data_IF_375435610545
#
_entry.id   IF_375435610545
#
_cell.length_a   1.000
_cell.length_b   1.000
_cell.length_c   1.000
_cell.angle_alpha   90.00
_cell.angle_beta   90.00
_cell.angle_gamma   90.00
#
_symmetry.space_group_name_H-M   'P 1'
#
loop_
_entity.id
_entity.type
_entity.pdbx_description
1 polymer ?
#
# COMPACT_ATOMS: atom_id res chain seq x y z
N UNK A 1 12.68 29.03 -34.78
CA UNK A 1 11.60 29.17 -33.66
C UNK A 1 11.66 27.57 -33.41
N UNK A 2 12.50 27.07 -32.24
CA UNK A 2 12.25 25.67 -32.23
C UNK A 2 11.00 25.37 -31.01
N UNK A 3 10.21 24.82 -31.34
CA UNK A 3 8.78 24.39 -30.33
C UNK A 3 9.54 23.63 -29.47
N UNK A 4 9.24 23.90 -28.34
CA UNK A 4 9.63 22.99 -27.02
C UNK A 4 9.24 21.63 -27.59
N UNK A 5 10.39 20.40 -27.70
CA UNK A 5 10.03 19.55 -28.42
C UNK A 5 9.62 18.26 -26.98
N UNK A 6 9.52 19.04 -25.83
CA UNK A 6 9.18 18.26 -24.04
C UNK A 6 7.90 17.68 -24.60
N UNK A 7 6.55 18.79 -25.34
CA UNK A 7 5.16 18.77 -24.79
C UNK A 7 4.83 17.80 -25.89
N UNK A 8 5.14 17.92 -26.87
CA UNK A 8 4.86 16.96 -27.85
C UNK A 8 4.87 15.42 -27.66
N UNK A 9 6.22 15.11 -26.84
CA UNK A 9 6.63 13.77 -26.20
C UNK A 9 5.62 13.34 -24.67
N UNK A 10 5.24 14.38 -24.04
CA UNK A 10 4.16 14.56 -23.11
C UNK A 10 2.73 14.28 -23.89
N UNK A 11 2.30 14.52 -24.42
CA UNK A 11 1.07 14.34 -25.54
C UNK A 11 0.67 13.25 -26.04
N UNK A 12 1.75 12.15 -26.77
CA UNK A 12 1.64 10.92 -26.80
C UNK A 12 1.66 10.02 -25.63
N UNK A 13 2.14 10.43 -24.79
CA UNK A 13 1.98 9.57 -23.30
C UNK A 13 0.91 10.22 -22.49
N UNK A 14 0.30 10.86 -22.58
CA UNK A 14 -0.38 11.97 -21.79
C UNK A 14 -1.62 11.21 -21.05
N UNK A 15 -1.97 10.44 -22.02
CA UNK A 15 -3.11 9.53 -21.58
C UNK A 15 -2.17 8.12 -20.61
N UNK A 16 -1.80 7.86 -20.96
CA UNK A 16 -0.62 7.13 -19.86
C UNK A 16 -0.15 7.46 -18.66
N UNK A 17 0.31 9.18 -18.44
CA UNK A 17 0.54 9.76 -18.07
C UNK A 17 -0.22 9.73 -16.70
N UNK A 18 -1.22 10.82 -17.23
CA UNK A 18 -2.29 10.60 -16.32
C UNK A 18 -2.81 9.42 -15.51
N UNK A 19 -3.12 8.48 -16.35
CA UNK A 19 -3.19 7.57 -15.99
C UNK A 19 -2.35 6.58 -14.81
N UNK A 20 -1.49 6.77 -14.85
CA UNK A 20 -0.26 6.61 -14.01
C UNK A 20 -0.28 7.19 -12.83
N UNK A 21 -0.35 8.67 -13.26
CA UNK A 21 -0.64 9.61 -11.39
C UNK A 21 -1.88 9.51 -10.92
N UNK A 22 -3.13 9.16 -11.75
CA UNK A 22 -4.10 8.66 -11.07
C UNK A 22 -3.75 7.43 -10.21
N UNK A 23 -3.17 6.04 -10.66
CA UNK A 23 -3.33 5.11 -9.88
C UNK A 23 -2.12 5.37 -9.18
N UNK A 24 -1.45 6.02 -9.11
CA UNK A 24 0.06 6.32 -7.73
C UNK A 24 -0.45 7.22 -6.83
N UNK A 25 -1.77 7.99 -7.16
CA UNK A 25 -2.29 9.03 -6.30
C UNK A 25 -3.78 7.83 -5.41
N UNK A 26 -4.01 7.41 -5.98
CA UNK A 26 -5.10 6.17 -5.34
C UNK A 26 -4.40 5.22 -4.10
N UNK A 27 -3.50 4.73 -4.87
CA UNK A 27 -2.71 3.82 -3.97
C UNK A 27 -1.81 4.65 -3.11
N UNK A 28 -1.30 5.89 -2.87
CA UNK A 28 -0.89 6.72 -1.96
C UNK A 28 -2.15 7.21 -0.74
N UNK A 29 -3.51 7.30 -1.45
CA UNK A 29 -4.67 7.61 -0.41
C UNK A 29 -4.83 6.42 -0.30
N UNK A 30 -4.54 5.15 -0.50
CA UNK A 30 -5.04 3.74 -0.36
C UNK A 30 -4.26 3.20 1.01
N UNK A 31 -2.83 3.56 0.33
CA UNK A 31 -1.45 3.16 1.46
C UNK A 31 -2.32 3.82 2.63
N UNK A 32 -2.04 5.49 2.69
CA UNK A 32 -1.70 6.24 4.15
C UNK A 32 -3.16 5.71 5.18
N UNK A 33 -4.78 5.42 4.27
CA UNK A 33 -5.43 4.68 5.05
C UNK A 33 -5.47 3.94 5.85
N UNK A 34 -4.83 2.84 4.75
CA UNK A 34 -4.43 1.30 5.59
C UNK A 34 -3.28 1.42 6.59
N UNK A 35 -2.44 2.26 6.42
CA UNK A 35 -1.80 2.74 7.50
C UNK A 35 -2.55 3.19 8.78
N UNK A 36 -3.12 4.35 8.78
CA UNK A 36 -3.73 4.89 9.91
C UNK A 36 -4.71 3.57 10.72
N UNK A 37 -5.47 2.73 9.81
CA UNK A 37 -6.25 1.68 10.46
C UNK A 37 -5.36 0.37 11.04
N UNK A 38 -4.47 0.11 10.58
CA UNK A 38 -2.60 -0.50 11.52
C UNK A 38 -2.58 0.18 12.45
N UNK A 39 -2.44 1.37 12.46
CA UNK A 39 -1.91 2.23 13.40
C UNK A 39 -3.11 1.85 15.09
N UNK A 40 -4.58 2.01 14.70
CA UNK A 40 -5.52 2.06 15.49
C UNK A 40 -5.57 0.31 15.86
N UNK A 41 -5.62 -0.34 15.01
CA UNK A 41 -6.10 -1.62 15.04
C UNK A 41 -4.73 -2.40 16.24
N UNK A 42 -3.68 -1.90 15.97
CA UNK A 42 -2.58 -1.93 16.73
C UNK A 42 -2.34 -1.77 17.98
N UNK A 43 -3.13 -0.39 18.22
CA UNK A 43 -3.40 0.12 19.58
C UNK A 43 -4.04 -0.44 20.53
N UNK A 44 -5.59 -1.31 19.68
CA UNK A 44 -6.43 -1.61 20.21
C UNK A 44 -5.91 -3.17 21.07
N UNK A 45 -5.34 -3.74 19.71
CA UNK A 45 -4.58 -5.03 19.66
C UNK A 45 -3.83 -4.50 21.83
N UNK A 46 -2.83 -3.80 21.74
CA UNK A 46 -2.02 -3.19 22.84
C UNK A 46 -3.23 -3.28 23.89
N UNK A 47 -4.02 -2.46 23.98
CA UNK A 47 -5.00 -2.15 24.97
C UNK A 47 -5.51 -3.95 25.00
N UNK A 48 -5.78 -4.38 24.56
CA UNK A 48 -6.73 -5.65 24.85
C UNK A 48 -5.58 -6.65 26.03
N UNK A 49 -4.35 -6.92 25.00
CA UNK A 49 -3.30 -7.48 25.60
C UNK A 49 -2.97 -7.05 27.33
N UNK A 50 -2.97 -6.16 27.68
CA UNK A 50 -2.81 -5.14 28.37
C UNK A 50 -4.02 -5.28 29.69
N UNK A 51 -5.16 -5.62 28.98
CA UNK A 51 -6.51 -5.92 29.54
C UNK A 51 -6.07 -7.39 30.29
N UNK A 52 -6.11 -8.36 29.32
CA UNK A 52 -5.68 -9.66 29.83
C UNK A 52 -4.55 -9.57 30.50
N UNK A 53 -3.18 -9.29 30.17
CA UNK A 53 -2.13 -9.17 31.38
C UNK A 53 -2.66 -9.09 32.86
N UNK A 54 -3.64 -8.15 33.31
CA UNK A 54 -4.05 -8.08 34.39
C UNK A 54 -5.15 -9.40 34.97
N UNK A 55 -5.97 -10.41 34.02
CA UNK A 55 -5.82 -11.51 34.46
C UNK A 55 -5.28 -12.39 34.39
N UNK A 56 -4.14 -12.89 34.10
CA UNK A 56 -2.98 -13.66 34.53
C UNK A 56 -1.90 -12.84 35.16
N UNK A 57 -2.25 -12.19 35.76
CA UNK A 57 -1.09 -11.37 37.07
C UNK A 57 -1.17 -12.44 38.22
N UNK A 58 -2.31 -13.10 38.46
CA UNK A 58 -2.44 -14.09 39.92
C UNK A 58 -1.60 -15.19 39.86
N UNK A 59 -1.65 -15.91 38.22
CA UNK A 59 -1.00 -16.93 37.91
C UNK A 59 0.71 -17.44 36.87
N UNK A 60 1.10 -15.70 36.58
CA UNK A 60 2.11 -15.58 36.07
C UNK A 60 3.08 -14.69 37.03
N UNK A 61 2.58 -13.91 37.46
CA UNK A 61 3.44 -12.88 38.48
C UNK A 61 3.75 -11.58 37.18
N UNK A 62 5.10 -10.99 37.92
CA UNK A 62 6.07 -9.92 37.35
C UNK A 62 5.74 -10.46 35.55
N UNK A 63 5.94 -11.75 34.94
CA UNK A 63 6.06 -12.03 33.93
C UNK A 63 5.11 -11.66 32.63
N UNK A 64 3.63 -11.17 32.92
CA UNK A 64 3.12 -10.34 32.99
C UNK A 64 3.08 -9.66 32.36
N UNK A 65 4.12 -8.90 32.20
CA UNK A 65 4.41 -7.27 31.56
C UNK A 65 4.69 -7.63 30.51
N UNK A 66 5.41 -9.29 30.20
CA UNK A 66 5.87 -9.61 28.63
C UNK A 66 4.27 -9.46 27.69
N UNK A 67 3.13 -9.70 27.84
CA UNK A 67 2.20 -10.18 27.68
C UNK A 67 1.68 -9.09 26.84
N UNK A 68 1.73 -7.82 27.37
CA UNK A 68 1.75 -6.50 26.30
C UNK A 68 2.44 -5.75 25.90
N UNK A 69 3.75 -6.11 26.00
CA UNK A 69 5.11 -5.29 26.33
C UNK A 69 5.12 -5.73 24.49
N UNK A 70 5.44 -7.15 24.41
CA UNK A 70 5.69 -7.87 23.17
C UNK A 70 4.91 -7.47 22.11
N UNK A 71 3.55 -7.14 22.02
CA UNK A 71 2.52 -7.31 21.32
C UNK A 71 3.22 -5.45 20.95
N UNK A 72 3.36 -4.65 21.75
CA UNK A 72 3.88 -2.77 22.21
C UNK A 72 4.77 -2.81 20.73
N UNK A 73 5.82 -3.38 20.75
CA UNK A 73 7.32 -3.32 20.30
C UNK A 73 6.95 -4.28 18.92
N UNK A 74 5.61 -4.99 18.79
CA UNK A 74 6.18 -5.95 17.77
C UNK A 74 5.35 -4.81 16.34
N UNK A 75 4.01 -4.71 17.26
CA UNK A 75 3.48 -4.00 16.30
C UNK A 75 3.67 -2.47 15.68
N UNK A 76 4.67 -1.67 16.77
CA UNK A 76 5.20 -0.36 16.32
C UNK A 76 6.04 -0.97 15.38
N UNK A 77 6.95 -1.95 15.66
CA UNK A 77 8.14 -2.01 14.35
C UNK A 77 7.59 -2.26 13.16
N UNK A 78 6.39 -2.96 13.02
CA UNK A 78 5.39 -3.44 11.86
C UNK A 78 5.36 -2.16 11.49
N UNK A 79 4.15 -1.20 12.26
CA UNK A 79 3.80 -0.35 11.96
C UNK A 79 4.66 0.90 10.66
N UNK A 80 5.83 0.86 11.97
CA UNK A 80 6.65 1.78 10.69
C UNK A 80 7.56 1.36 10.01
N UNK A 81 7.97 0.10 9.90
CA UNK A 81 8.59 -0.85 8.74
C UNK A 81 7.48 -0.50 7.47
N UNK A 82 6.06 -0.99 7.90
CA UNK A 82 4.93 -0.83 6.53
C UNK A 82 4.68 0.85 6.45
N UNK A 83 4.65 1.96 7.19
CA UNK A 83 5.01 3.00 6.48
C UNK A 83 6.12 3.69 5.79
N UNK A 84 6.90 2.78 6.12
CA UNK A 84 8.24 3.23 5.18
C UNK A 84 8.42 2.06 4.19
N UNK A 85 7.24 1.45 3.81
CA UNK A 85 7.28 0.63 2.30
C UNK A 85 7.98 -0.62 2.31
N UNK A 86 8.75 -1.26 3.69
CA UNK A 86 9.59 -1.77 3.24
C UNK A 86 9.04 -3.37 3.14
N UNK A 87 9.61 -3.91 1.80
CA UNK A 87 9.34 -5.28 0.96
C UNK A 87 8.66 -6.14 2.18
N UNK A 88 9.37 -6.72 2.74
CA UNK A 88 9.39 -7.81 4.44
C UNK A 88 8.23 -7.05 5.03
N UNK A 89 7.94 -5.77 5.26
CA UNK A 89 6.62 -5.20 6.16
C UNK A 89 5.57 -5.75 5.51
N UNK A 90 4.87 -5.74 4.29
CA UNK A 90 4.18 -6.50 3.18
C UNK A 90 3.09 -7.54 4.49
N UNK A 91 4.04 -8.83 4.39
CA UNK A 91 3.29 -9.35 5.42
C UNK A 91 2.80 -9.79 6.15
N UNK A 92 4.07 -8.87 6.99
CA UNK A 92 3.71 -8.59 8.42
C UNK A 92 2.31 -7.78 8.84
N UNK A 93 2.18 -6.66 8.03
CA UNK A 93 1.39 -5.73 8.00
C UNK A 93 -0.27 -6.52 7.61
N UNK A 94 -0.21 -7.09 6.98
CA UNK A 94 -1.41 -8.26 6.67
C UNK A 94 -1.70 -9.38 7.78
N UNK A 95 -0.70 -9.58 8.24
CA UNK A 95 -0.91 -11.24 8.94
C UNK A 95 -1.85 -10.02 10.74
N UNK A 96 -0.96 -8.95 10.98
CA UNK A 96 -1.64 -7.83 11.72
C UNK A 96 -3.10 -7.43 11.73
N UNK A 97 -3.66 -7.04 10.59
CA UNK A 97 -4.66 -6.61 10.05
C UNK A 97 -5.52 -7.64 10.05
N UNK A 98 -5.13 -9.35 9.60
CA UNK A 98 -5.87 -10.59 10.00
C UNK A 98 -5.99 -10.82 11.13
N UNK A 99 -5.50 -10.78 12.46
CA UNK A 99 -5.06 -10.89 13.82
C UNK A 99 -6.12 -9.97 14.33
N UNK A 100 -5.92 -8.29 14.12
CA UNK A 100 -7.08 -7.63 14.49
C UNK A 100 -8.18 -7.61 14.18
N UNK A 101 -8.36 -8.29 13.09
CA UNK A 101 -10.25 -8.32 12.68
C UNK A 101 -10.69 -9.90 13.24
N UNK A 102 -10.02 -10.90 13.60
CA UNK A 102 -10.78 -11.91 14.13
C UNK A 102 -10.53 -11.83 16.10
N UNK A 103 -9.51 -10.50 16.11
CA UNK A 103 -9.68 -9.95 17.65
C UNK A 103 -11.34 -9.60 17.71
N UNK A 104 -11.71 -8.49 17.13
CA UNK A 104 -12.23 -7.62 16.96
C UNK A 104 -13.82 -8.47 16.63
N UNK A 105 -13.93 -9.10 15.90
CA UNK A 105 -15.05 -10.47 15.35
C UNK A 105 -14.60 -11.30 17.07
N UNK A 106 -14.13 -11.94 17.50
CA UNK A 106 -14.07 -12.44 18.72
C UNK A 106 -14.73 -11.48 19.71
N UNK A 107 -14.28 -10.13 20.22
CA UNK A 107 -14.87 -9.02 20.57
C UNK A 107 -16.61 -8.89 20.57
N UNK A 108 -16.86 -8.96 19.21
CA UNK A 108 -17.96 -8.69 18.71
C UNK A 108 -18.68 -9.67 19.62
N UNK A 109 -18.92 -10.83 19.43
CA UNK A 109 -19.17 -12.29 19.55
C UNK A 109 -19.59 -12.17 21.28
N UNK A 110 -18.68 -11.82 22.14
CA UNK A 110 -18.59 -11.40 23.75
C UNK A 110 -19.86 -10.29 23.86
N UNK A 111 -19.53 -9.54 23.54
CA UNK A 111 -20.45 -8.33 23.49
C UNK A 111 -21.93 -8.70 23.24
N UNK A 112 -21.93 -9.22 21.92
CA UNK A 112 -23.49 -10.10 21.54
C UNK A 112 -24.22 -10.79 22.19
N UNK A 113 -23.41 -11.91 23.31
CA UNK A 113 -24.02 -12.25 24.28
C UNK A 113 -24.40 -11.73 25.47
N UNK A 114 -23.53 -10.44 25.68
CA UNK A 114 -23.45 -9.38 26.95
C UNK A 114 -25.14 -8.66 26.60
N UNK A 115 -25.28 -8.33 25.51
CA UNK A 115 -26.48 -7.91 25.23
C UNK A 115 -27.49 -8.63 25.13
N UNK A 116 -27.42 -10.17 24.52
CA UNK A 116 -28.55 -11.09 25.09
C UNK A 116 -29.23 -11.03 26.41
N UNK A 117 -28.20 -11.46 27.67
CA UNK A 117 -27.80 -10.68 29.01
C UNK A 117 -28.33 -9.89 29.45
N UNK A 118 -29.20 -8.85 28.74
CA UNK A 118 -29.90 -7.83 29.12
C UNK A 118 -28.43 -6.60 29.73
N UNK A 119 -27.08 -6.49 28.87
CA UNK A 119 -26.34 -5.64 29.19
C UNK A 119 -26.54 -4.32 28.49
N UNK A 120 -27.28 -3.26 28.29
CA UNK A 120 -26.82 -2.49 27.35
C UNK A 120 -26.05 -1.48 27.42
N UNK A 121 -25.44 -1.62 28.08
CA UNK A 121 -24.13 -0.91 27.99
C UNK A 121 -22.91 -1.67 26.80
N UNK A 122 -22.70 -3.23 27.05
CA UNK A 122 -22.66 -3.78 25.85
C UNK A 122 -23.30 -3.18 23.93
N UNK A 123 -24.04 -2.73 24.25
CA UNK A 123 -24.53 -2.01 22.57
C UNK A 123 -23.82 -1.60 22.23
N UNK A 124 -23.16 -0.66 22.92
CA UNK A 124 -22.15 0.42 22.33
C UNK A 124 -20.86 -0.37 21.89
N UNK A 125 -20.30 -1.10 22.51
CA UNK A 125 -19.18 -2.24 21.84
C UNK A 125 -19.10 -3.04 20.76
N UNK A 126 -20.40 -3.50 20.87
CA UNK A 126 -20.90 -4.33 20.03
C UNK A 126 -20.85 -4.03 18.35
N UNK A 127 -21.57 -2.83 18.70
CA UNK A 127 -21.49 -1.48 17.46
C UNK A 127 -20.18 -1.79 16.83
N UNK A 128 -19.03 -1.04 17.58
CA UNK A 128 -18.00 -0.75 17.28
C UNK A 128 -17.06 -1.78 17.13
N UNK A 129 -16.96 -3.06 17.89
CA UNK A 129 -16.26 -4.24 17.42
C UNK A 129 -16.74 -4.54 15.96
N UNK A 130 -18.15 -4.49 15.46
CA UNK A 130 -18.54 -5.03 14.84
C UNK A 130 -17.87 -4.07 13.24
N UNK A 131 -18.20 -2.98 13.71
CA UNK A 131 -17.61 -1.59 12.27
C UNK A 131 -16.08 -2.02 12.29
N UNK A 132 -15.15 -2.41 13.75
CA UNK A 132 -13.83 -2.49 13.78
C UNK A 132 -13.48 -4.06 13.00
N UNK A 133 -13.71 -4.99 13.17
CA UNK A 133 -14.17 -6.16 12.59
C UNK A 133 -14.15 -5.92 11.30
N UNK A 134 -15.07 -5.63 10.41
CA UNK A 134 -15.22 -5.52 9.08
C UNK A 134 -13.91 -4.65 8.08
N UNK A 135 -14.15 -3.17 9.49
CA UNK A 135 -13.14 -2.46 8.64
C UNK A 135 -11.99 -3.12 8.17
N UNK A 136 -11.21 -3.69 9.21
CA UNK A 136 -9.98 -4.51 9.25
C UNK A 136 -9.63 -5.46 8.37
N UNK A 137 -10.94 -6.38 8.46
CA UNK A 137 -11.18 -7.36 7.48
C UNK A 137 -11.12 -7.42 5.58
N UNK A 138 -11.85 -5.86 5.63
CA UNK A 138 -12.02 -5.76 4.27
C UNK A 138 -10.50 -5.01 4.07
N UNK A 139 -9.75 -4.45 4.94
CA UNK A 139 -8.28 -3.91 4.20
C UNK A 139 -7.59 -4.80 4.00
N UNK A 140 -7.57 -5.95 4.71
CA UNK A 140 -7.02 -7.31 4.75
C UNK A 140 -7.32 -8.12 3.18
N UNK A 141 -8.42 -7.84 2.74
CA UNK A 141 -8.77 -8.39 1.21
C UNK A 141 -8.28 -7.51 0.47
N UNK A 142 -8.14 -5.84 0.36
CA UNK A 142 -7.40 -4.79 -0.75
C UNK A 142 -5.94 -5.39 -0.64
N UNK A 143 -5.47 -5.81 0.94
CA UNK A 143 -3.99 -5.39 0.18
C UNK A 143 -3.73 -6.83 -0.08
N UNK A 144 -4.25 -8.00 -0.48
CA UNK A 144 -3.96 -9.08 -1.30
C UNK A 144 -4.91 -8.80 -3.19
N UNK A 145 -4.94 -7.62 -3.02
CA UNK A 145 -5.36 -7.11 -4.76
C UNK A 145 -4.16 -7.12 -5.77
N UNK A 146 -4.16 -7.59 -7.01
CA UNK A 146 -3.27 -7.38 -7.02
C UNK A 146 -2.61 -5.92 -7.80
N UNK A 147 -4.04 -4.77 -7.74
CA UNK A 147 -3.28 -3.46 -8.05
C UNK A 147 -2.61 -2.81 -6.84
N UNK A 148 -3.02 -3.48 -5.25
CA UNK A 148 -1.93 -2.89 -4.04
C UNK A 148 -0.55 -3.66 -4.08
N UNK A 149 -0.55 -5.29 -4.36
CA UNK A 149 0.58 -5.88 -4.33
C UNK A 149 1.98 -5.54 -5.37
N UNK A 150 1.50 -5.10 -6.56
CA UNK A 150 1.96 -4.32 -7.35
C UNK A 150 2.52 -2.66 -7.16
N UNK A 151 1.73 -1.94 -6.44
CA UNK A 151 1.85 -0.32 -6.15
C UNK A 151 2.32 -0.83 -4.95
N UNK A 152 2.33 -1.32 -4.10
CA UNK A 152 3.42 -1.94 -2.85
C UNK A 152 5.04 -1.93 -3.13
N UNK A 153 4.85 -3.16 -4.53
CA UNK A 153 6.28 -3.50 -4.83
C UNK A 153 7.01 -2.79 -5.81
N UNK A 154 6.29 -1.79 -6.55
CA UNK A 154 6.82 -1.08 -7.22
C UNK A 154 7.59 0.39 -6.82
N UNK A 155 7.06 0.85 -6.00
CA UNK A 155 7.67 1.92 -5.15
C UNK A 155 9.25 1.49 -4.02
N UNK A 156 8.94 0.20 -4.25
CA UNK A 156 9.81 -0.80 -3.24
C UNK A 156 11.35 -0.96 -4.59
N UNK A 157 10.71 -1.18 -5.83
CA UNK A 157 11.98 -1.44 -6.71
C UNK A 157 12.10 -0.18 -7.67
N UNK A 158 11.45 0.54 -7.42
CA UNK A 158 11.96 2.14 -7.65
C UNK A 158 13.14 2.81 -6.91
N UNK A 159 14.24 2.60 -7.06
CA UNK A 159 14.89 2.73 -6.70
C UNK A 159 14.56 4.54 -6.91
N UNK A 160 14.89 5.77 -6.09
CA UNK A 160 14.84 7.00 -7.13
C UNK A 160 16.32 6.91 -8.02
N UNK A 161 15.74 6.60 -9.00
CA UNK A 161 16.28 5.74 -10.78
C UNK A 161 17.58 7.17 -10.60
N UNK A 162 18.86 6.77 -10.40
CA UNK A 162 19.47 7.49 -10.12
C UNK A 162 19.48 8.48 -11.75
N UNK A 163 18.44 8.81 -12.43
CA UNK A 163 17.95 9.34 -13.84
C UNK A 163 19.78 10.21 -13.93
N UNK A 164 20.25 10.08 -14.87
CA UNK A 164 21.17 11.06 -15.58
C UNK A 164 20.73 12.21 -15.89
N UNK A 165 21.00 13.52 -15.82
CA UNK A 165 20.28 14.83 -16.13
C UNK A 165 20.33 14.66 -17.67
N UNK A 166 18.85 15.17 -18.00
CA UNK A 166 18.43 14.86 -19.29
C UNK A 166 17.90 13.46 -19.82
N UNK A 167 17.50 12.19 -18.49
CA UNK A 167 16.59 11.42 -18.58
C UNK A 167 15.61 11.72 -17.97
N UNK A 168 14.68 10.72 -18.66
CA UNK A 168 12.77 10.98 -17.94
C UNK A 168 12.80 9.07 -18.45
N UNK A 169 11.67 9.16 -17.34
CA UNK A 169 10.84 7.92 -17.62
C UNK A 169 9.59 7.67 -17.90
N UNK A 170 10.14 6.48 -18.96
CA UNK A 170 8.82 6.65 -20.24
C UNK A 170 8.27 5.28 -20.08
N UNK A 171 7.13 4.62 -20.26
CA UNK A 171 6.73 3.35 -20.87
C UNK A 171 6.23 2.86 -22.37
N UNK A 172 6.99 1.95 -22.55
CA UNK A 172 6.77 1.35 -23.86
C UNK A 172 5.50 1.09 -24.19
N UNK A 173 5.08 1.57 -25.38
CA UNK A 173 3.45 1.80 -26.04
C UNK A 173 2.97 0.31 -26.05
N UNK A 174 4.12 -0.39 -26.34
CA UNK A 174 3.60 -1.85 -26.85
C UNK A 174 3.48 -2.74 -25.48
N UNK A 175 4.80 -2.90 -24.67
CA UNK A 175 4.57 -4.04 -23.29
C UNK A 175 4.53 -3.11 -22.02
N UNK A 176 4.49 -1.78 -22.04
CA UNK A 176 4.33 -1.06 -20.82
C UNK A 176 5.35 -0.94 -20.06
N UNK A 177 6.53 -1.61 -20.34
CA UNK A 177 7.71 -1.27 -19.59
C UNK A 177 8.13 -0.15 -19.42
N UNK A 178 8.23 -0.22 -18.02
CA UNK A 178 9.37 1.71 -18.01
C UNK A 178 10.68 1.34 -18.21
N UNK A 179 11.07 2.07 -18.71
CA UNK A 179 12.44 2.37 -19.01
C UNK A 179 13.00 3.92 -18.91
N UNK A 180 14.29 4.23 -18.61
CA UNK A 180 14.75 5.79 -18.59
C UNK A 180 15.55 5.84 -20.09
N UNK A 181 14.84 6.68 -20.69
CA UNK A 181 15.17 7.16 -21.95
C UNK A 181 15.34 9.16 -22.14
N UNK A 182 16.23 9.43 -22.77
CA UNK A 182 17.05 10.58 -23.00
C UNK A 182 16.25 11.36 -24.58
N UNK A 183 14.68 11.75 -24.28
CA UNK A 183 14.15 12.48 -25.15
C UNK A 183 15.03 13.16 -26.62
N UNK A 184 16.15 14.15 -26.21
CA UNK A 184 16.95 13.98 -27.37
C UNK A 184 17.85 13.73 -27.53
N UNK A 185 18.04 12.37 -27.39
CA UNK A 185 18.92 11.08 -27.85
C UNK A 185 18.38 10.41 -28.64
N UNK A 186 16.47 10.67 -27.96
CA UNK A 186 15.83 9.52 -28.75
C UNK A 186 15.71 8.74 -30.44
N UNK A 187 15.83 7.98 -31.26
CA UNK A 187 15.47 8.20 -32.59
C UNK A 187 14.70 6.92 -33.08
N UNK A 188 14.29 6.97 -34.12
CA UNK A 188 12.98 6.54 -34.56
C UNK A 188 13.10 4.91 -34.98
N UNK A 189 14.71 4.81 -35.07
CA UNK A 189 14.92 3.51 -34.94
C UNK A 189 15.02 2.74 -33.46
N UNK A 190 14.93 3.22 -32.42
CA UNK A 190 15.29 2.99 -31.29
C UNK A 190 14.27 1.51 -31.09
N UNK A 191 14.53 0.56 -30.49
CA UNK A 191 13.71 0.22 -29.85
C UNK A 191 13.61 -0.70 -28.60
N UNK A 192 12.69 -0.91 -28.10
CA UNK A 192 12.52 -1.59 -26.97
C UNK A 192 13.06 -2.93 -26.30
N UNK A 193 14.08 -2.47 -25.32
CA UNK A 193 15.03 -3.79 -24.66
C UNK A 193 13.98 -4.87 -24.43
N UNK A 194 12.80 -5.02 -24.07
CA UNK A 194 11.80 -5.91 -23.40
C UNK A 194 11.18 -6.73 -25.07
N UNK A 195 10.44 -6.07 -26.03
CA UNK A 195 9.36 -6.44 -26.69
C UNK A 195 10.17 -6.08 -27.93
N UNK A 196 11.12 -5.47 -28.48
CA UNK A 196 11.87 -5.03 -29.46
C UNK A 196 10.96 -4.57 -30.50
N UNK A 197 10.11 -3.89 -30.04
CA UNK A 197 8.84 -2.88 -30.81
C UNK A 197 9.69 -1.30 -30.77
N UNK A 198 9.28 -0.88 -31.70
CA UNK A 198 9.56 0.55 -32.12
C UNK A 198 9.22 1.53 -30.73
N UNK A 199 10.26 2.28 -29.66
CA UNK A 199 9.78 3.29 -28.87
C UNK A 199 9.23 4.61 -29.30
N UNK A 200 9.32 4.93 -30.75
CA UNK A 200 8.48 5.87 -31.52
C UNK A 200 7.57 5.74 -32.36
N UNK A 201 6.51 5.81 -32.42
CA UNK A 201 5.32 5.43 -33.47
C UNK A 201 5.65 6.58 -34.40
N UNK A 202 5.46 5.19 -35.60
CA UNK A 202 5.31 6.47 -37.31
C UNK A 202 4.56 7.37 -37.22
N UNK A 203 3.41 7.60 -36.09
CA UNK A 203 2.40 9.14 -36.31
C UNK A 203 3.43 10.25 -35.75
N UNK A 204 4.07 9.70 -34.95
CA UNK A 204 5.52 10.96 -33.99
C UNK A 204 5.91 10.99 -35.22
N UNK A 205 6.47 9.91 -35.36
CA UNK A 205 7.95 10.27 -36.31
C UNK A 205 7.42 11.52 -37.66
N UNK A 206 6.70 11.14 -38.41
CA UNK A 206 6.21 12.22 -39.19
C UNK A 206 6.00 13.33 -38.88
N UNK A 207 5.39 13.46 -37.37
CA UNK A 207 5.00 15.17 -37.30
C UNK A 207 6.05 15.67 -36.92
N UNK A 208 7.41 15.29 -36.61
CA UNK A 208 8.86 15.48 -36.36
C UNK A 208 9.87 15.59 -37.46
N UNK A 209 9.11 15.11 -38.47
CA UNK A 209 10.18 15.09 -39.62
C UNK A 209 10.99 14.81 -39.54
N UNK A 210 10.98 13.08 -38.71
CA UNK A 210 12.29 12.43 -38.81
C UNK A 210 12.49 11.03 -39.98
N UNK A 211 11.87 11.70 -40.77
CA UNK A 211 11.93 10.42 -42.18
C UNK A 211 13.32 10.05 -42.63
#
# INVERSE_FOLDING_TARGET
MAGDRSEDIVLAGSGGQKASMTLSSLFDQTHRSTCLILAIDSLIIVLIAGNWSALFEPFVGQITILIWMIPLFLTTFIYFSYRLRKSWAYWPGAIVLALASLLFFFEFLVSLFQVINGSAYSLFFLLVMGYASYSSFNRMRYHFSPLYKQGYHTFVSTPEANLMDGEMLAACPNCMAVLAIRPDLLSPSDTCPHCNNPLVSRGLASRHGWE
#
